data_IF_243153457276
#
_entry.id   IF_243153457276
#
_cell.length_a   1.000
_cell.length_b   1.000
_cell.length_c   1.000
_cell.angle_alpha   90.00
_cell.angle_beta   90.00
_cell.angle_gamma   90.00
#
_symmetry.space_group_name_H-M   'P 1'
#
loop_
_entity.id
_entity.type
_entity.pdbx_description
1 polymer ?
#
# COMPACT_ATOMS: atom_id res chain seq x y z
N UNK A 1 12.41 22.47 -1.01
CA UNK A 1 11.74 20.93 -1.72
C UNK A 1 12.80 19.93 -2.18
N UNK A 2 12.75 19.00 -1.71
CA UNK A 2 13.06 17.76 -2.26
C UNK A 2 12.69 16.54 -3.35
N UNK A 3 13.30 15.60 -4.11
CA UNK A 3 12.54 15.15 -4.92
C UNK A 3 11.56 14.39 -4.86
N UNK A 4 11.22 13.98 -3.47
CA UNK A 4 9.94 13.04 -2.91
C UNK A 4 8.80 13.75 -2.86
N UNK A 5 8.96 14.98 -2.27
CA UNK A 5 8.02 16.12 -2.19
C UNK A 5 6.71 16.49 -3.68
N UNK A 6 7.75 15.91 -4.64
CA UNK A 6 7.24 16.59 -6.07
C UNK A 6 6.84 15.16 -6.73
N UNK A 7 6.67 13.93 -5.70
CA UNK A 7 5.95 12.51 -6.08
C UNK A 7 4.54 12.67 -5.81
N UNK A 8 3.51 12.79 -7.04
CA UNK A 8 2.22 12.52 -6.98
C UNK A 8 2.11 11.04 -6.02
N UNK A 9 0.85 10.77 -5.22
CA UNK A 9 0.64 9.38 -5.56
C UNK A 9 0.53 8.39 -6.29
N UNK A 10 0.27 9.05 -7.65
CA UNK A 10 -0.02 8.07 -8.97
C UNK A 10 1.14 7.75 -9.37
N UNK A 11 2.65 8.83 -9.52
CA UNK A 11 3.38 8.47 -9.64
C UNK A 11 4.19 7.17 -8.60
N UNK A 12 3.90 7.34 -7.75
CA UNK A 12 4.81 6.65 -6.52
C UNK A 12 4.15 5.00 -6.74
N UNK A 13 2.78 5.36 -6.90
CA UNK A 13 2.30 3.82 -7.19
C UNK A 13 2.78 3.11 -8.86
N UNK A 14 2.56 3.84 -9.69
CA UNK A 14 3.47 3.23 -10.59
C UNK A 14 4.44 2.86 -10.94
N UNK A 15 5.17 3.73 -9.88
CA UNK A 15 6.58 3.14 -10.21
C UNK A 15 7.05 2.03 -8.65
N UNK A 16 6.30 1.87 -7.37
CA UNK A 16 6.08 0.96 -6.88
C UNK A 16 5.70 -0.66 -7.77
N UNK A 17 4.50 -0.14 -8.63
CA UNK A 17 3.89 -1.73 -9.38
C UNK A 17 5.24 -1.54 -10.03
N UNK A 18 5.65 -1.02 -11.03
CA UNK A 18 7.24 -1.36 -11.99
C UNK A 18 8.26 -2.26 -10.90
N UNK A 19 8.17 -1.73 -10.25
CA UNK A 19 9.94 -2.22 -9.62
C UNK A 19 9.02 -3.60 -9.09
N UNK A 20 8.35 -3.90 -8.73
CA UNK A 20 7.96 -4.95 -7.87
C UNK A 20 7.74 -6.09 -9.60
N UNK A 21 6.86 -5.61 -10.27
CA UNK A 21 6.98 -6.61 -11.43
C UNK A 21 8.27 -6.75 -11.93
N UNK A 22 9.26 -5.70 -12.08
CA UNK A 22 10.91 -6.36 -12.31
C UNK A 22 11.39 -7.46 -11.34
N UNK A 23 10.78 -7.16 -10.09
CA UNK A 23 11.60 -8.86 -9.24
C UNK A 23 10.35 -9.69 -9.12
N UNK A 24 9.40 -10.03 -10.07
CA UNK A 24 8.73 -10.68 -10.38
C UNK A 24 7.29 -10.88 -9.47
N UNK A 25 6.92 -10.16 -8.99
CA UNK A 25 6.02 -10.18 -7.94
C UNK A 25 4.54 -9.69 -9.19
N UNK A 26 3.41 -10.58 -9.28
CA UNK A 26 2.43 -10.63 -9.24
C UNK A 26 1.56 -9.32 -8.58
N UNK A 27 1.41 -8.12 -9.28
CA UNK A 27 0.44 -6.92 -8.72
C UNK A 27 -0.93 -6.83 -8.98
N UNK A 28 -1.83 -6.62 -8.25
CA UNK A 28 -3.01 -6.25 -8.10
C UNK A 28 -2.96 -4.76 -7.32
N UNK A 29 -3.34 -3.83 -8.27
CA UNK A 29 -4.03 -2.47 -7.86
C UNK A 29 -5.17 -1.94 -7.88
N UNK A 30 -5.60 -1.12 -7.44
CA UNK A 30 -6.56 0.11 -7.40
C UNK A 30 -6.90 0.85 -8.16
N UNK A 31 -7.68 0.80 -9.40
CA UNK A 31 -7.80 2.31 -10.38
C UNK A 31 -8.50 3.19 -9.77
N UNK A 32 -10.04 2.76 -9.35
CA UNK A 32 -10.76 3.78 -8.93
C UNK A 32 -11.28 3.61 -7.20
N UNK A 33 -10.73 4.71 -6.27
CA UNK A 33 -11.32 4.06 -4.86
C UNK A 33 -12.56 4.03 -4.58
N UNK A 34 -13.23 4.45 -5.41
CA UNK A 34 -14.91 4.44 -5.83
C UNK A 34 -15.53 3.37 -5.57
N UNK A 35 -14.96 2.32 -6.23
CA UNK A 35 -14.98 0.99 -6.98
C UNK A 35 -14.32 0.09 -5.91
N UNK A 36 -13.87 0.06 -4.90
CA UNK A 36 -13.03 -0.34 -3.76
C UNK A 36 -13.60 -0.63 -2.48
N UNK A 37 -13.28 -1.43 -1.28
CA UNK A 37 -13.98 -1.37 -0.01
C UNK A 37 -13.40 -0.18 0.34
N UNK A 38 -13.93 0.73 1.30
CA UNK A 38 -13.29 1.37 2.21
C UNK A 38 -12.29 0.98 2.57
N UNK A 39 -10.88 1.56 2.78
CA UNK A 39 -9.83 1.37 3.68
C UNK A 39 -8.78 0.24 3.04
N UNK A 40 -9.44 -0.37 1.87
CA UNK A 40 -8.41 -1.45 1.30
C UNK A 40 -7.04 -0.59 0.79
N UNK A 41 -6.18 -1.59 0.85
CA UNK A 41 -4.40 -1.62 1.04
C UNK A 41 -4.84 -1.02 -0.43
N UNK A 42 -3.76 -0.72 -1.35
CA UNK A 42 -3.77 0.28 -2.51
C UNK A 42 -3.21 -1.40 -3.21
N UNK A 43 -2.30 -1.66 -3.03
CA UNK A 43 -1.83 -2.72 -3.71
C UNK A 43 -1.84 -4.06 -2.81
N UNK A 44 -1.96 -5.30 -3.34
CA UNK A 44 -1.71 -6.89 -3.36
C UNK A 44 -0.74 -7.49 -4.08
N UNK A 45 0.40 -7.90 -3.52
CA UNK A 45 1.51 -8.28 -4.41
C UNK A 45 1.49 -10.05 -3.65
N UNK A 46 2.25 -10.66 -5.04
CA UNK A 46 2.30 -12.04 -4.54
C UNK A 46 3.76 -12.64 -5.52
N UNK A 47 4.42 -13.15 -4.78
CA UNK A 47 5.81 -13.95 -5.05
C UNK A 47 5.90 -15.00 -4.02
N UNK A 48 5.68 -15.99 -4.36
CA UNK A 48 4.96 -17.55 -3.44
C UNK A 48 6.49 -17.37 -2.82
N UNK A 49 6.91 -17.74 -1.21
CA UNK A 49 5.33 -18.01 -0.52
C UNK A 49 5.29 -16.83 -0.06
N UNK A 50 5.76 -15.80 -1.03
CA UNK A 50 5.29 -14.28 0.20
C UNK A 50 4.40 -13.74 -0.56
N UNK A 51 3.21 -12.57 -0.11
CA UNK A 51 1.92 -12.02 0.24
C UNK A 51 2.28 -11.09 0.87
N UNK A 52 2.05 -9.82 -0.18
CA UNK A 52 2.56 -8.16 0.78
C UNK A 52 1.28 -7.74 0.37
N UNK A 53 0.65 -6.98 1.16
CA UNK A 53 -0.66 -5.93 1.00
C UNK A 53 0.22 -4.28 1.59
N UNK A 54 -0.31 -3.52 0.54
CA UNK A 54 0.61 -2.20 0.69
C UNK A 54 0.15 -1.28 0.61
N UNK A 55 -0.08 -0.25 1.66
CA UNK A 55 -1.06 1.28 1.66
C UNK A 55 0.07 2.58 0.90
N UNK A 56 -0.09 2.84 0.07
CA UNK A 56 0.76 3.87 -0.65
C UNK A 56 0.12 5.25 0.13
N UNK A 57 1.18 6.06 0.91
CA UNK A 57 1.08 7.55 1.39
C UNK A 57 1.84 8.80 0.47
N UNK A 58 2.07 9.79 0.61
CA UNK A 58 2.71 10.82 0.22
C UNK A 58 3.65 11.06 1.22
N UNK A 59 4.15 11.78 1.59
CA UNK A 59 5.06 12.10 2.31
C UNK A 59 4.22 12.40 3.51
N UNK A 60 3.07 13.73 3.51
CA UNK A 60 2.37 14.27 4.99
C UNK A 60 1.38 13.62 4.80
N UNK A 61 0.92 12.25 4.21
CA UNK A 61 -0.71 11.65 3.92
C UNK A 61 -0.92 11.04 5.38
N UNK A 62 -2.01 10.80 5.66
CA UNK A 62 -2.45 9.85 6.70
C UNK A 62 -3.52 9.09 6.56
N UNK A 63 -3.07 7.62 7.28
CA UNK A 63 -4.37 6.59 7.12
C UNK A 63 -5.48 7.20 7.30
N UNK A 64 -6.64 6.53 6.72
CA UNK A 64 -8.07 7.08 7.16
C UNK A 64 -7.86 6.55 8.30
N UNK A 65 -9.08 6.58 9.21
CA UNK A 65 -9.38 6.27 10.53
C UNK A 65 -11.22 5.71 10.23
N UNK A 66 -11.54 4.60 10.92
CA UNK A 66 -12.74 3.87 10.45
C UNK A 66 -14.21 5.17 11.02
N UNK A 67 -15.11 4.96 10.11
CA UNK A 67 -16.13 5.88 10.78
C UNK A 67 -17.56 5.44 10.27
N UNK A 68 -18.49 6.24 10.75
CA UNK A 68 -19.95 6.01 10.62
C UNK A 68 -20.14 6.47 9.33
N UNK A 69 -20.66 6.02 8.10
CA UNK A 69 -21.42 6.44 7.01
C UNK A 69 -22.57 7.73 7.84
N UNK A 70 -22.87 8.48 6.78
CA UNK A 70 -24.53 9.11 7.04
C UNK A 70 -25.44 8.33 7.40
N UNK A 71 -25.72 6.58 6.08
CA UNK A 71 -26.60 6.08 6.28
C UNK A 71 -25.98 5.05 7.51
N UNK A 72 -25.18 5.07 8.41
CA UNK A 72 -25.19 4.11 9.51
C UNK A 72 -24.16 2.91 9.10
N UNK A 73 -23.75 2.77 8.11
CA UNK A 73 -22.85 2.17 7.67
C UNK A 73 -21.27 2.00 8.21
N UNK A 74 -20.45 1.24 8.95
CA UNK A 74 -19.66 1.41 8.97
C UNK A 74 -18.61 1.17 7.89
N UNK A 75 -17.61 2.16 7.96
CA UNK A 75 -16.78 2.53 6.46
C UNK A 75 -15.15 2.13 7.12
N UNK A 76 -15.17 0.96 7.12
CA UNK A 76 -13.79 0.52 7.40
C UNK A 76 -12.59 1.45 7.26
N UNK A 77 -11.61 1.93 8.23
CA UNK A 77 -9.98 2.52 7.98
C UNK A 77 -8.65 2.22 7.30
N UNK A 78 -8.54 2.96 6.79
CA UNK A 78 -7.22 2.08 6.46
C UNK A 78 -6.24 1.55 7.33
N UNK A 79 -5.96 2.13 8.76
CA UNK A 79 -5.88 1.84 9.69
C UNK A 79 -5.99 0.57 10.38
N UNK A 80 -7.71 0.34 10.26
CA UNK A 80 -7.74 -0.98 10.41
C UNK A 80 -7.59 -2.35 9.58
N UNK A 81 -7.61 -1.78 8.55
CA UNK A 81 -7.01 -2.73 7.46
C UNK A 81 -5.85 -3.29 7.34
N UNK A 82 -4.60 -2.12 7.99
CA UNK A 82 -3.65 -2.29 8.28
C UNK A 82 -2.73 -3.12 9.39
N UNK A 83 -3.82 -3.05 10.55
CA UNK A 83 -3.32 -3.59 11.64
C UNK A 83 -4.38 -5.38 11.69
N UNK A 84 -5.41 -5.12 11.27
CA UNK A 84 -5.80 -6.89 10.64
C UNK A 84 -4.64 -7.56 10.08
N UNK A 85 -4.48 -6.56 8.53
CA UNK A 85 -3.12 -7.40 7.96
C UNK A 85 -1.82 -7.93 8.33
N UNK A 86 -1.25 -6.92 9.29
CA UNK A 86 -0.10 -6.80 10.19
C UNK A 86 0.18 -8.63 10.77
N UNK A 87 -1.54 -8.36 11.54
CA UNK A 87 -1.78 -9.73 12.79
C UNK A 87 -1.53 -10.92 12.00
N UNK A 88 -1.60 -10.66 10.63
CA UNK A 88 -2.25 -12.27 10.35
C UNK A 88 -0.34 -13.26 10.08
N UNK A 89 -0.62 -13.86 10.73
CA UNK A 89 0.90 -15.00 9.86
C UNK A 89 0.89 -14.95 8.60
N UNK A 90 1.94 -14.86 8.07
CA UNK A 90 2.48 -15.23 6.46
C UNK A 90 2.08 -13.99 5.78
N UNK A 91 1.32 -12.91 5.96
CA UNK A 91 0.81 -12.22 5.20
C UNK A 91 2.20 -10.72 5.98
N UNK A 92 2.23 -9.90 4.36
CA UNK A 92 3.31 -8.82 5.31
C UNK A 92 2.60 -7.67 4.64
N UNK A 93 2.16 -7.15 5.51
CA UNK A 93 1.80 -5.07 5.60
C UNK A 93 2.72 -4.03 5.79
N UNK A 94 3.03 -3.28 4.40
CA UNK A 94 3.38 -2.39 4.63
C UNK A 94 2.83 -0.93 4.25
N UNK A 95 2.60 0.23 5.40
CA UNK A 95 2.83 1.36 4.75
C UNK A 95 4.23 2.32 4.20
N UNK A 96 4.04 2.57 2.77
CA UNK A 96 4.99 2.85 1.92
C UNK A 96 4.88 4.28 1.69
N UNK A 97 6.04 4.68 1.95
CA UNK A 97 6.20 6.45 1.25
C UNK A 97 7.25 6.48 0.49
N UNK A 98 7.20 7.93 -0.46
CA UNK A 98 8.04 8.10 -1.37
C UNK A 98 9.77 7.51 -0.99
N UNK A 99 10.21 8.39 0.12
CA UNK A 99 11.08 8.43 0.84
C UNK A 99 12.31 6.92 0.65
N UNK A 100 11.08 5.71 0.67
CA UNK A 100 11.23 4.60 0.85
C UNK A 100 11.90 4.04 -0.28
N UNK A 101 11.93 4.73 -1.90
CA UNK A 101 11.92 3.92 -2.94
C UNK A 101 13.96 3.66 -2.77
N UNK A 102 14.52 4.56 -2.55
CA UNK A 102 16.25 4.64 -2.27
C UNK A 102 16.26 3.25 -1.81
N UNK A 103 15.61 2.59 -0.96
CA UNK A 103 16.64 1.56 -0.45
C UNK A 103 15.23 0.45 0.03
N UNK A 104 14.48 0.65 1.13
CA UNK A 104 13.57 -0.12 1.91
C UNK A 104 12.44 -0.83 1.17
N UNK A 105 11.72 0.13 -0.06
CA UNK A 105 10.83 -0.85 -0.68
C UNK A 105 11.81 -1.70 -1.40
N UNK A 106 12.72 -1.25 -2.35
CA UNK A 106 13.46 -2.03 -3.29
C UNK A 106 13.94 -3.44 -2.42
N UNK A 107 14.57 -3.01 -1.28
CA UNK A 107 14.98 -4.17 -0.71
C UNK A 107 14.33 -5.59 -0.30
N UNK A 108 12.65 -5.09 -0.07
CA UNK A 108 11.58 -5.78 0.42
C UNK A 108 11.37 -6.31 -0.95
N UNK A 109 11.12 -5.64 -1.92
CA UNK A 109 10.59 -6.61 -2.72
C UNK A 109 11.83 -7.32 -3.83
N UNK A 110 13.02 -7.34 -3.44
CA UNK A 110 13.99 -8.02 -4.25
C UNK A 110 13.84 -9.47 -3.44
N UNK A 111 13.65 -9.07 -2.35
CA UNK A 111 13.68 -10.75 -1.49
C UNK A 111 14.10 -10.66 -0.11
N UNK A 112 14.34 -9.56 0.15
CA UNK A 112 15.09 -9.68 1.53
C UNK A 112 13.25 -9.06 2.60
N UNK A 113 13.55 -9.14 4.09
CA UNK A 113 12.49 -9.17 4.61
C UNK A 113 12.93 -8.30 6.17
#
# INVERSE_FOLDING_TARGET
MNAQDLITEKIFQATVIDMARTYGWIVGFTYDSRMSEPGEPDLRMVRPPRVIFAELKTLKGQLTKGRLSKSGRWMTGQDEWGDALASCPGIEYYLWRPDGLDGEIERILRGER
#
